data_IF_805760081219
#
_entry.id   IF_805760081219
#
_cell.length_a   1.000
_cell.length_b   1.000
_cell.length_c   1.000
_cell.angle_alpha   90.00
_cell.angle_beta   90.00
_cell.angle_gamma   90.00
#
_symmetry.space_group_name_H-M   'P 1'
#
loop_
_entity.id
_entity.type
_entity.pdbx_description
1 polymer ?
#
# COMPACT_ATOMS: atom_id res chain seq x y z
N UNK A 1 26.69 -31.49 -35.95
CA UNK A 1 27.94 -31.02 -36.68
C UNK A 1 26.83 -30.24 -37.61
N UNK A 2 26.93 -28.95 -37.46
CA UNK A 2 26.30 -27.59 -38.71
C UNK A 2 27.18 -26.53 -38.10
N UNK A 3 27.95 -26.07 -39.46
CA UNK A 3 29.42 -25.34 -38.71
C UNK A 3 29.05 -23.90 -39.73
N UNK A 4 29.90 -22.62 -39.15
CA UNK A 4 30.53 -21.87 -39.62
C UNK A 4 30.64 -20.17 -39.76
N UNK A 5 30.95 -19.23 -39.34
CA UNK A 5 31.10 -18.14 -39.53
C UNK A 5 30.62 -17.02 -39.33
N UNK A 6 31.52 -16.40 -38.44
CA UNK A 6 32.09 -14.96 -38.36
C UNK A 6 31.21 -13.40 -38.41
N UNK A 7 31.15 -12.85 -37.94
CA UNK A 7 33.04 -11.98 -37.64
C UNK A 7 32.04 -10.79 -36.85
N UNK A 8 32.40 -10.02 -35.51
CA UNK A 8 33.23 -8.94 -35.54
C UNK A 8 32.38 -7.50 -35.90
N UNK A 9 31.80 -6.94 -35.17
CA UNK A 9 31.90 -5.38 -35.27
C UNK A 9 31.77 -4.54 -33.38
N UNK A 10 33.30 -3.89 -33.28
CA UNK A 10 33.59 -3.52 -32.57
C UNK A 10 33.20 -1.75 -33.57
N UNK A 11 32.58 -0.95 -32.02
CA UNK A 11 32.34 0.46 -32.75
C UNK A 11 32.37 0.92 -31.47
N UNK A 12 33.78 2.32 -32.14
CA UNK A 12 34.33 2.94 -30.92
C UNK A 12 33.54 4.56 -30.61
N UNK A 13 34.14 4.59 -29.17
CA UNK A 13 34.18 6.06 -28.09
C UNK A 13 33.76 7.08 -29.30
N UNK A 14 32.60 7.94 -28.73
CA UNK A 14 32.73 9.34 -28.30
C UNK A 14 32.24 9.37 -27.02
N UNK A 15 33.00 10.77 -26.52
CA UNK A 15 32.28 11.40 -24.91
C UNK A 15 31.66 12.40 -25.56
N UNK A 16 30.55 13.19 -25.34
CA UNK A 16 30.03 14.15 -25.43
C UNK A 16 30.27 15.09 -24.43
N UNK A 17 30.91 16.39 -24.50
CA UNK A 17 30.53 17.80 -23.92
C UNK A 17 30.58 17.62 -22.68
N UNK A 18 31.55 18.44 -21.71
CA UNK A 18 31.50 19.54 -20.57
C UNK A 18 30.77 20.58 -20.95
N UNK A 19 29.66 21.08 -20.11
CA UNK A 19 29.75 22.78 -19.65
C UNK A 19 30.28 23.27 -18.77
N UNK A 20 31.67 23.65 -18.81
CA UNK A 20 31.65 24.06 -17.42
C UNK A 20 30.64 25.71 -17.46
N UNK A 21 30.21 25.95 -16.16
CA UNK A 21 29.07 27.26 -16.06
C UNK A 21 28.94 27.23 -15.16
N UNK A 22 29.84 28.14 -14.33
CA UNK A 22 29.61 29.52 -13.20
C UNK A 22 28.29 29.26 -12.13
N UNK A 23 28.81 28.73 -10.90
CA UNK A 23 28.98 29.79 -9.03
C UNK A 23 27.97 31.26 -9.81
N UNK A 24 26.32 30.74 -9.35
CA UNK A 24 25.70 31.54 -8.73
C UNK A 24 25.33 31.51 -7.36
N UNK A 25 25.82 32.08 -6.54
CA UNK A 25 25.41 32.78 -5.43
C UNK A 25 24.02 33.72 -5.68
N UNK A 26 23.05 32.83 -5.28
CA UNK A 26 21.68 34.04 -4.84
C UNK A 26 21.52 33.91 -3.57
N UNK A 27 20.95 35.30 -2.91
CA UNK A 27 20.67 35.42 -1.71
C UNK A 27 19.76 35.20 -1.52
N UNK A 28 19.84 35.20 0.69
CA UNK A 28 18.79 34.60 0.78
C UNK A 28 17.44 35.83 1.03
N UNK A 29 15.85 34.87 0.50
CA UNK A 29 15.00 36.02 0.58
C UNK A 29 13.73 34.94 0.40
N UNK A 30 13.07 35.39 1.99
CA UNK A 30 12.19 34.73 2.73
C UNK A 30 10.69 35.39 1.96
N UNK A 31 10.26 34.01 1.57
CA UNK A 31 8.34 34.32 0.97
C UNK A 31 8.00 33.52 1.95
N UNK A 32 6.86 34.60 2.62
CA UNK A 32 5.58 34.04 3.29
C UNK A 32 4.30 33.58 2.03
N UNK A 33 4.69 32.42 2.13
CA UNK A 33 2.94 31.63 1.25
C UNK A 33 2.03 31.48 2.08
N UNK A 34 1.01 32.35 1.92
CA UNK A 34 -0.69 32.40 2.39
C UNK A 34 -1.41 31.40 1.98
N UNK A 35 -1.56 30.37 3.31
CA UNK A 35 -2.74 29.60 3.08
C UNK A 35 -3.66 29.73 2.24
N UNK A 36 -4.33 29.40 1.03
CA UNK A 36 -5.50 29.92 0.36
C UNK A 36 -6.36 28.08 0.85
N UNK A 37 -6.99 28.05 1.95
CA UNK A 37 -7.31 26.72 2.32
C UNK A 37 -9.42 27.11 1.21
N UNK A 38 -8.85 26.56 -0.16
CA UNK A 38 -10.08 26.20 -0.54
C UNK A 38 -11.21 25.31 -0.77
N UNK A 39 -12.27 25.88 0.68
CA UNK A 39 -13.69 25.54 0.99
C UNK A 39 -14.23 25.18 -0.32
N UNK A 40 -14.31 24.04 -1.21
CA UNK A 40 -15.59 24.01 -2.21
C UNK A 40 -16.46 23.42 -1.24
N UNK A 41 -17.66 24.71 -1.32
CA UNK A 41 -18.82 23.77 -1.07
C UNK A 41 -19.47 22.61 -1.62
N UNK A 42 -19.69 21.49 -0.88
CA UNK A 42 -19.99 20.73 -0.94
C UNK A 42 -21.31 20.78 -1.63
N UNK A 43 -21.92 20.44 -2.53
CA UNK A 43 -23.92 19.99 -2.48
C UNK A 43 -24.45 19.04 -1.96
N UNK A 44 -25.29 19.36 -1.54
CA UNK A 44 -26.33 18.57 -0.53
C UNK A 44 -26.64 17.34 -1.41
N UNK A 45 -26.34 15.98 -1.54
CA UNK A 45 -26.47 15.04 -1.89
C UNK A 45 -27.09 14.10 -0.67
N UNK A 46 -27.92 13.47 -1.53
CA UNK A 46 -29.11 12.05 -0.83
C UNK A 46 -27.92 10.95 -0.29
N UNK A 47 -27.39 11.06 0.70
CA UNK A 47 -27.04 9.78 1.20
C UNK A 47 -27.85 8.91 1.62
N UNK A 48 -27.55 8.20 0.73
CA UNK A 48 -27.72 6.41 0.98
C UNK A 48 -27.02 5.89 1.68
N UNK A 49 -26.77 5.66 2.90
CA UNK A 49 -25.14 5.27 3.89
C UNK A 49 -23.84 5.43 2.85
N UNK A 50 -23.94 6.73 2.97
CA UNK A 50 -22.22 7.34 1.85
C UNK A 50 -21.30 7.92 3.48
N UNK A 51 -20.48 6.49 3.84
CA UNK A 51 -19.30 6.79 4.59
C UNK A 51 -18.40 7.75 3.34
N UNK A 52 -17.90 8.29 3.28
CA UNK A 52 -16.81 8.85 2.65
C UNK A 52 -16.35 8.69 1.34
N UNK A 53 -16.15 8.81 -0.08
CA UNK A 53 -15.63 8.87 -0.92
C UNK A 53 -14.00 7.72 -1.12
N UNK A 54 -13.36 7.39 0.27
CA UNK A 54 -12.29 7.04 0.68
C UNK A 54 -11.85 5.71 0.73
N UNK A 55 -11.72 4.61 -0.13
CA UNK A 55 -11.21 3.68 -0.06
C UNK A 55 -10.68 3.26 1.19
N UNK A 56 -11.65 2.16 2.23
CA UNK A 56 -10.83 1.85 3.51
C UNK A 56 -9.44 1.57 3.73
N UNK A 57 -9.20 1.45 5.04
CA UNK A 57 -7.59 0.49 5.16
C UNK A 57 -8.22 -0.84 5.97
N UNK A 58 -8.42 -1.67 5.74
CA UNK A 58 -8.96 -3.07 6.42
C UNK A 58 -7.51 -3.93 7.03
N UNK A 59 -8.21 -4.34 8.12
CA UNK A 59 -7.21 -5.51 9.23
C UNK A 59 -7.83 -6.42 9.20
N UNK A 60 -7.36 -7.76 9.25
CA UNK A 60 -8.44 -8.94 9.26
C UNK A 60 -7.41 -9.94 10.32
N UNK A 61 -7.74 -9.88 11.53
CA UNK A 61 -6.94 -10.35 12.39
C UNK A 61 -7.78 -11.76 12.63
N UNK A 62 -6.48 -12.37 12.61
CA UNK A 62 -7.05 -14.15 12.93
C UNK A 62 -7.11 -14.96 11.69
N UNK A 63 -6.25 -14.09 10.32
CA UNK A 63 -6.41 -14.74 9.13
C UNK A 63 -6.17 -15.86 8.63
N UNK A 64 -5.89 -16.52 9.73
CA UNK A 64 -4.63 -17.91 9.44
C UNK A 64 -5.66 -18.78 9.76
N UNK A 65 -7.09 -18.46 10.51
CA UNK A 65 -7.92 -19.51 10.55
C UNK A 65 -8.88 -19.67 9.86
N UNK A 66 -10.34 -20.31 10.30
CA UNK A 66 -11.52 -20.77 9.63
C UNK A 66 -12.00 -19.76 8.54
N UNK A 67 -12.60 -18.85 10.26
CA UNK A 67 -13.67 -16.97 9.85
C UNK A 67 -12.59 -16.59 9.34
N UNK A 68 -11.31 -16.42 9.52
CA UNK A 68 -10.11 -15.44 8.76
C UNK A 68 -10.09 -15.81 7.22
N UNK A 69 -10.24 -16.49 6.86
CA UNK A 69 -10.12 -17.74 5.30
C UNK A 69 -11.63 -16.80 4.90
N UNK A 70 -12.48 -17.21 5.66
CA UNK A 70 -14.05 -16.68 5.26
C UNK A 70 -13.89 -15.03 4.92
N UNK A 71 -13.40 -14.75 5.84
CA UNK A 71 -13.81 -12.98 5.53
C UNK A 71 -12.68 -12.53 4.20
N UNK A 72 -11.53 -13.19 3.74
CA UNK A 72 -11.05 -13.32 2.43
C UNK A 72 -11.99 -13.36 1.51
N UNK A 73 -12.54 -14.52 1.42
CA UNK A 73 -13.59 -14.83 0.51
C UNK A 73 -15.08 -13.88 0.27
N UNK A 74 -15.43 -13.24 1.46
CA UNK A 74 -16.70 -12.40 1.53
C UNK A 74 -15.80 -11.14 0.86
N UNK A 75 -15.63 -10.72 1.41
CA UNK A 75 -14.32 -9.41 1.21
C UNK A 75 -13.99 -9.89 -0.80
N UNK A 76 -13.58 -10.53 -1.58
CA UNK A 76 -13.66 -11.03 -2.89
C UNK A 76 -14.95 -10.82 -3.45
N UNK A 77 -15.38 -11.65 -3.22
CA UNK A 77 -17.42 -12.23 -3.60
C UNK A 77 -18.24 -10.99 -3.15
N UNK A 78 -17.76 -10.06 -2.26
CA UNK A 78 -18.63 -8.70 -2.62
C UNK A 78 -17.97 -7.33 -3.25
N UNK A 79 -16.73 -7.85 -3.96
CA UNK A 79 -15.38 -7.10 -4.34
C UNK A 79 -15.33 -5.58 -3.88
N UNK A 80 -15.31 -5.86 -2.24
CA UNK A 80 -15.13 -4.61 -1.56
C UNK A 80 -14.23 -3.86 -1.59
N UNK A 81 -14.08 -2.48 -1.56
CA UNK A 81 -13.63 -1.71 -2.24
C UNK A 81 -12.46 -1.33 -0.81
N UNK A 82 -11.33 -1.13 -0.61
CA UNK A 82 -10.12 -1.53 -0.09
C UNK A 82 -8.81 -0.79 -0.64
N UNK A 83 -8.34 -0.07 0.21
CA UNK A 83 -6.47 0.67 -0.13
C UNK A 83 -5.31 -0.51 -0.39
N UNK A 84 -5.70 -0.74 1.40
CA UNK A 84 -4.64 -1.60 1.90
C UNK A 84 -5.55 -2.73 2.59
N UNK A 85 -4.82 -4.04 2.88
CA UNK A 85 -5.10 -4.57 3.62
C UNK A 85 -3.99 -5.26 4.30
N UNK A 86 -4.19 -5.44 5.57
CA UNK A 86 -3.22 -6.02 6.46
C UNK A 86 -3.42 -7.42 7.33
N UNK A 87 -2.83 -8.03 7.41
CA UNK A 87 -3.17 -9.53 7.23
C UNK A 87 -2.67 -9.89 8.71
N UNK A 88 -3.52 -9.91 9.57
CA UNK A 88 -2.88 -10.16 11.60
C UNK A 88 -2.98 -11.30 12.52
N UNK A 89 -2.49 -11.67 12.83
CA UNK A 89 -2.68 -13.50 13.19
C UNK A 89 -1.72 -13.13 14.92
N UNK A 90 -1.88 -13.95 15.80
CA UNK A 90 -0.96 -14.19 16.96
C UNK A 90 0.28 -14.35 16.41
N UNK A 91 1.40 -14.50 17.56
CA UNK A 91 2.92 -14.21 17.06
C UNK A 91 3.11 -16.05 16.34
N UNK A 92 2.03 -16.84 17.08
CA UNK A 92 2.71 -18.39 16.51
C UNK A 92 2.35 -18.37 15.07
N UNK A 93 1.52 -17.49 14.46
CA UNK A 93 1.34 -17.79 12.60
C UNK A 93 1.53 -16.58 12.31
N UNK A 94 2.59 -15.28 12.97
CA UNK A 94 3.11 -14.13 12.07
C UNK A 94 4.40 -15.13 11.28
N UNK A 95 4.45 -14.51 10.02
CA UNK A 95 5.49 -15.42 9.09
C UNK A 95 5.03 -15.77 7.71
N UNK A 96 3.67 -16.44 8.38
CA UNK A 96 3.09 -17.52 7.22
C UNK A 96 2.52 -16.51 6.25
N UNK A 97 2.50 -16.98 5.17
CA UNK A 97 2.11 -16.26 3.60
C UNK A 97 0.65 -16.70 3.24
N UNK A 98 -0.32 -16.16 3.13
CA UNK A 98 -1.63 -16.35 2.53
C UNK A 98 -1.76 -15.78 0.84
N UNK A 99 -2.03 -16.53 0.41
CA UNK A 99 -2.49 -15.87 -0.59
C UNK A 99 -4.21 -14.90 -0.85
N UNK A 100 -4.41 -13.88 -1.96
CA UNK A 100 -5.66 -13.26 -1.55
C UNK A 100 -5.39 -12.22 -2.55
N UNK A 101 -6.44 -12.74 -3.72
CA UNK A 101 -6.60 -12.20 -4.91
C UNK A 101 -5.08 -12.00 -6.23
N UNK A 102 -4.53 -13.40 -5.75
CA UNK A 102 -3.46 -13.75 -6.73
C UNK A 102 -1.87 -13.08 -6.17
N UNK A 103 -2.03 -12.57 -5.08
CA UNK A 103 -1.16 -12.07 -4.54
C UNK A 103 -0.53 -12.65 -2.97
N UNK A 104 0.68 -12.81 -3.01
CA UNK A 104 1.21 -13.45 -1.59
C UNK A 104 1.01 -12.31 -0.51
N UNK A 105 0.49 -12.49 0.48
CA UNK A 105 0.57 -11.41 1.56
C UNK A 105 1.41 -12.18 3.19
N UNK A 106 2.44 -11.55 4.03
CA UNK A 106 2.75 -12.16 4.84
C UNK A 106 1.77 -11.55 6.21
N UNK A 107 2.03 -12.59 6.57
CA UNK A 107 1.01 -12.39 7.88
C UNK A 107 1.78 -11.94 8.91
N UNK A 108 1.34 -10.77 9.23
CA UNK A 108 1.90 -9.74 10.85
C UNK A 108 1.70 -10.46 11.99
N UNK A 109 2.78 -9.70 12.83
CA UNK A 109 2.44 -10.44 14.41
C UNK A 109 1.16 -9.32 14.81
N UNK A 110 -0.15 -10.01 15.87
CA UNK A 110 -0.99 -8.97 16.21
C UNK A 110 -0.37 -8.08 17.50
N UNK A 111 -0.40 -6.94 17.54
CA UNK A 111 0.85 -6.04 18.57
C UNK A 111 -0.78 -4.60 17.88
N UNK A 112 -0.87 -4.04 19.22
CA UNK A 112 -1.49 -2.83 19.46
C UNK A 112 -0.97 -1.67 18.49
N UNK A 113 0.32 -1.36 17.75
CA UNK A 113 0.65 -0.73 16.79
C UNK A 113 0.44 -0.97 15.38
N UNK A 114 -0.39 -2.66 15.46
CA UNK A 114 -0.61 -2.71 14.09
C UNK A 114 -2.12 -2.09 13.52
N UNK A 115 -2.60 -1.62 14.29
CA UNK A 115 -3.71 -0.37 14.23
C UNK A 115 -3.63 0.87 13.70
N UNK A 116 -2.44 1.19 13.38
CA UNK A 116 -2.10 2.85 12.40
C UNK A 116 -2.24 2.24 11.33
N UNK A 117 -3.44 3.02 11.53
CA UNK A 117 -4.10 4.06 9.83
C UNK A 117 -5.15 2.36 9.34
N UNK A 118 -5.36 1.92 10.08
CA UNK A 118 -6.92 1.04 9.74
C UNK A 118 -8.22 1.39 9.89
N UNK A 119 -8.94 1.74 9.21
CA UNK A 119 -10.09 2.31 9.32
C UNK A 119 -11.12 1.26 9.76
N UNK A 120 -10.98 -0.35 9.34
CA UNK A 120 -11.36 -1.12 9.27
C UNK A 120 -11.11 -2.27 9.99
N UNK A 121 -11.49 -3.06 11.42
CA UNK A 121 -10.57 -4.14 11.41
C UNK A 121 -11.59 -5.06 11.75
N UNK A 122 -11.75 -6.63 11.05
CA UNK A 122 -12.35 -7.40 11.41
C UNK A 122 -11.38 -9.04 12.24
N UNK A 123 -12.29 -8.77 13.04
CA UNK A 123 -11.93 -10.06 14.47
C UNK A 123 -12.47 -11.00 14.67
N UNK A 124 -11.34 -12.23 14.06
CA UNK A 124 -12.22 -13.33 14.53
C UNK A 124 -10.80 -14.20 14.99
N UNK A 125 -10.53 -13.45 16.52
CA UNK A 125 -9.50 -14.40 17.09
C UNK A 125 -10.08 -14.64 18.58
N UNK A 126 -9.82 -15.94 19.23
CA UNK A 126 -10.97 -15.91 20.48
C UNK A 126 -11.05 -15.05 21.80
N UNK A 127 -12.11 -15.59 22.13
CA UNK A 127 -12.54 -13.94 22.99
C UNK A 127 -11.85 -13.64 23.84
N UNK A 128 -10.73 -14.05 24.31
CA UNK A 128 -9.31 -13.12 25.15
C UNK A 128 -8.79 -12.28 24.33
N UNK A 129 -8.49 -12.30 23.07
CA UNK A 129 -7.85 -11.46 22.35
C UNK A 129 -8.44 -10.27 21.44
N UNK A 130 -10.35 -10.31 21.40
CA UNK A 130 -10.99 -9.09 21.29
C UNK A 130 -11.47 -8.82 22.05
N UNK A 131 -10.94 -9.32 23.79
CA UNK A 131 -11.63 -8.01 24.94
C UNK A 131 -10.00 -7.60 25.80
N UNK A 132 -9.06 -7.99 24.89
CA UNK A 132 -7.79 -6.79 24.99
C UNK A 132 -7.88 -5.43 24.52
#
# INVERSE_FOLDING_TARGET
MNSTTMLLRTQPHTPFLTPTTTTKLFPTTKLFTTTTVSFRRAAVTTTRMSLTQDTPTIAVVGVTGAVGHEFLSVLTDRNFPYKLIKMLASKRSARKEVTFKGRSYVVEELTAESFDGVDIALFSAGGGISKR
#
